data_IF_577887680697
#
_entry.id   IF_577887680697
#
_cell.length_a   1.000
_cell.length_b   1.000
_cell.length_c   1.000
_cell.angle_alpha   90.00
_cell.angle_beta   90.00
_cell.angle_gamma   90.00
#
_symmetry.space_group_name_H-M   'P 1'
#
loop_
_entity.id
_entity.type
_entity.pdbx_description
1 polymer ?
#
# COMPACT_ATOMS: atom_id res chain seq x y z
N UNK A 1 2.83 -15.92 16.21
CA UNK A 1 2.38 -15.77 14.74
C UNK A 1 2.20 -17.31 14.05
N UNK A 2 1.56 -17.22 13.47
CA UNK A 2 1.81 -18.78 12.74
C UNK A 2 2.65 -18.91 11.41
N UNK A 3 3.27 -19.19 10.81
CA UNK A 3 4.19 -19.24 9.78
C UNK A 3 3.50 -19.93 8.92
N UNK A 4 2.98 -20.47 8.86
CA UNK A 4 2.36 -20.66 7.98
C UNK A 4 0.88 -20.04 7.03
N UNK A 5 0.69 -19.27 7.83
CA UNK A 5 -0.25 -18.14 7.44
C UNK A 5 0.19 -17.12 7.22
N UNK A 6 1.49 -16.65 7.37
CA UNK A 6 2.39 -15.13 6.97
C UNK A 6 2.16 -14.77 5.26
N UNK A 7 1.56 -14.20 5.61
CA UNK A 7 1.57 -13.06 3.71
C UNK A 7 2.68 -12.33 3.32
N UNK A 8 3.15 -12.30 4.18
CA UNK A 8 4.78 -11.27 4.45
C UNK A 8 4.87 -9.56 3.96
N UNK A 9 3.17 -9.27 5.04
CA UNK A 9 2.72 -7.66 4.76
C UNK A 9 3.97 -6.72 5.43
N UNK A 10 4.56 -7.45 6.62
CA UNK A 10 5.36 -6.30 7.30
C UNK A 10 4.51 -5.47 8.47
N UNK A 11 3.39 -5.76 8.36
CA UNK A 11 2.71 -5.17 9.92
C UNK A 11 3.32 -5.24 11.10
N UNK A 12 3.72 -6.71 11.35
CA UNK A 12 4.67 -6.80 12.10
C UNK A 12 5.55 -6.29 13.01
N UNK A 13 6.88 -6.05 11.88
CA UNK A 13 7.87 -5.11 11.61
C UNK A 13 7.59 -3.87 12.22
N UNK A 14 7.03 -3.09 11.59
CA UNK A 14 6.29 -1.87 11.55
C UNK A 14 6.06 -1.34 12.98
N UNK A 15 5.08 -2.56 13.83
CA UNK A 15 4.61 -1.96 14.85
C UNK A 15 5.24 -2.78 15.92
N UNK A 16 6.64 -3.14 15.65
CA UNK A 16 7.58 -3.74 16.86
C UNK A 16 7.94 -2.46 17.99
N UNK A 17 7.84 -2.09 18.69
CA UNK A 17 8.37 -0.81 19.39
C UNK A 17 9.81 -0.73 20.03
N UNK A 18 10.43 -1.97 20.15
CA UNK A 18 11.41 -2.15 20.15
C UNK A 18 12.64 -3.16 19.26
N UNK A 19 11.83 -3.20 17.99
CA UNK A 19 12.97 -2.68 16.68
C UNK A 19 13.74 -4.51 16.58
N UNK A 20 12.72 -5.34 17.50
CA UNK A 20 13.49 -6.61 16.96
C UNK A 20 12.92 -7.50 16.42
N UNK A 21 12.18 -7.47 15.24
CA UNK A 21 11.89 -7.85 14.12
C UNK A 21 11.99 -7.33 12.80
N UNK A 22 12.61 -8.32 12.20
CA UNK A 22 13.13 -7.54 10.43
C UNK A 22 12.91 -8.73 9.76
N UNK A 23 13.40 -8.23 8.43
CA UNK A 23 12.69 -8.70 7.03
C UNK A 23 13.79 -10.06 6.72
N UNK A 24 13.72 -11.15 6.76
CA UNK A 24 14.70 -12.13 5.72
C UNK A 24 14.25 -12.10 4.54
N UNK A 25 15.80 -13.24 3.82
CA UNK A 25 15.73 -13.85 2.38
C UNK A 25 14.48 -14.53 2.40
N UNK A 26 13.86 -15.41 3.24
CA UNK A 26 12.82 -16.48 2.95
C UNK A 26 11.45 -15.90 3.12
N UNK A 27 11.26 -14.64 2.81
CA UNK A 27 10.28 -13.61 3.13
C UNK A 27 9.35 -14.03 4.37
N UNK A 28 10.18 -14.04 5.30
CA UNK A 28 9.29 -14.62 6.83
C UNK A 28 9.78 -13.55 7.28
N UNK A 29 9.08 -12.37 8.67
CA UNK A 29 9.57 -12.35 9.68
C UNK A 29 10.33 -12.96 10.80
N UNK A 30 12.09 -12.25 11.01
CA UNK A 30 12.98 -12.91 12.14
C UNK A 30 13.05 -12.11 13.17
N UNK A 31 13.28 -12.69 14.29
CA UNK A 31 13.33 -12.11 15.94
C UNK A 31 14.91 -11.88 16.07
N UNK A 32 15.29 -10.63 16.30
CA UNK A 32 16.71 -10.98 16.79
C UNK A 32 17.03 -9.71 18.22
N UNK A 33 17.32 -10.71 19.25
CA UNK A 33 17.09 -9.88 20.47
C UNK A 33 16.04 -10.57 21.27
N UNK A 34 15.41 -9.95 22.43
CA UNK A 34 14.54 -10.33 23.29
C UNK A 34 13.18 -9.54 23.12
N UNK A 35 12.27 -10.63 23.11
CA UNK A 35 10.85 -10.01 23.25
C UNK A 35 10.26 -9.66 24.56
N UNK A 36 9.71 -8.01 24.50
CA UNK A 36 9.32 -7.77 25.37
C UNK A 36 7.60 -8.13 25.88
N UNK A 37 7.06 -9.04 25.06
CA UNK A 37 5.55 -9.43 25.47
C UNK A 37 4.81 -8.67 25.28
N UNK A 38 4.87 -7.82 24.51
CA UNK A 38 4.17 -6.68 24.29
C UNK A 38 2.71 -6.77 23.41
N UNK A 39 2.68 -7.85 23.01
CA UNK A 39 1.99 -8.30 21.96
C UNK A 39 1.08 -7.56 20.83
N UNK A 40 2.16 -6.47 20.81
CA UNK A 40 1.31 -5.48 19.79
C UNK A 40 1.76 -6.14 18.45
N UNK A 41 2.62 -6.92 17.94
CA UNK A 41 3.00 -7.57 16.28
C UNK A 41 1.59 -8.44 16.20
N UNK A 42 1.24 -9.47 17.40
CA UNK A 42 -0.02 -9.55 17.29
C UNK A 42 -1.14 -9.25 16.79
N UNK A 43 -1.74 -8.30 17.47
CA UNK A 43 -2.72 -7.49 16.92
C UNK A 43 -2.71 -7.00 16.01
N UNK A 44 -1.09 -6.44 15.36
CA UNK A 44 -1.38 -5.56 14.24
C UNK A 44 -1.24 -6.54 13.11
N UNK A 45 -1.29 -8.28 13.43
CA UNK A 45 -1.32 -9.28 12.19
C UNK A 45 -2.79 -9.02 11.48
N UNK A 46 -3.48 -8.97 10.05
CA UNK A 46 -4.40 -8.67 10.07
C UNK A 46 -5.29 -10.22 9.19
N UNK A 47 -4.20 -11.13 9.91
CA UNK A 47 -4.37 -12.91 9.55
C UNK A 47 -4.67 -12.95 10.68
N UNK A 48 -4.58 -12.50 11.81
CA UNK A 48 -5.40 -13.24 13.08
C UNK A 48 -6.42 -12.70 13.58
N UNK A 49 -7.05 -10.93 13.34
CA UNK A 49 -8.09 -10.59 13.35
C UNK A 49 -8.07 -9.43 12.24
N UNK A 50 -8.84 -9.38 12.02
CA UNK A 50 -9.35 -8.37 10.85
C UNK A 50 -10.77 -7.64 11.48
N UNK A 51 -10.70 -6.41 12.23
CA UNK A 51 -12.11 -5.81 13.15
C UNK A 51 -12.35 -5.30 11.46
N UNK A 52 -12.98 -5.97 10.75
CA UNK A 52 -13.59 -5.40 9.56
C UNK A 52 -15.03 -4.34 9.54
N UNK A 53 -15.87 -4.29 10.53
CA UNK A 53 -16.96 -3.88 11.13
C UNK A 53 -16.42 -2.08 11.85
N UNK A 54 -15.42 -2.23 12.41
CA UNK A 54 -14.39 -0.88 12.77
C UNK A 54 -13.85 -0.31 12.19
N UNK A 55 -13.38 -1.09 10.73
CA UNK A 55 -12.48 -0.49 9.39
C UNK A 55 -13.26 0.19 9.11
N UNK A 56 -14.67 -0.49 8.70
CA UNK A 56 -15.82 0.17 7.79
C UNK A 56 -16.41 1.25 8.09
N UNK A 57 -16.60 1.61 9.48
CA UNK A 57 -17.10 2.39 10.17
C UNK A 57 -15.84 3.59 10.04
N UNK A 58 -14.83 3.26 10.58
CA UNK A 58 -13.85 4.84 10.44
C UNK A 58 -13.18 5.00 9.25
N UNK A 59 -13.68 4.35 8.21
CA UNK A 59 -13.08 4.43 6.86
C UNK A 59 -14.35 5.25 6.13
N UNK A 60 -15.65 4.53 6.21
CA UNK A 60 -16.99 4.95 5.59
C UNK A 60 -17.88 5.95 6.25
N UNK A 61 -17.91 5.62 7.38
CA UNK A 61 -19.05 5.99 8.31
C UNK A 61 -20.25 5.17 8.85
N UNK A 62 -20.32 3.99 7.88
CA UNK A 62 -21.50 3.02 8.27
C UNK A 62 -20.64 1.67 8.09
N UNK A 63 -21.45 0.53 8.21
CA UNK A 63 -21.13 -1.02 7.77
C UNK A 63 -21.89 -1.34 6.54
N UNK A 64 -21.43 -2.42 6.18
CA UNK A 64 -21.65 -2.92 4.71
C UNK A 64 -23.09 -3.31 4.87
N UNK A 65 -24.34 -2.96 3.74
CA UNK A 65 -25.72 -4.14 3.63
C UNK A 65 -25.32 -5.70 3.68
N UNK A 66 -26.25 -6.13 3.00
CA UNK A 66 -26.34 -7.67 2.79
C UNK A 66 -25.29 -7.45 1.21
N UNK A 67 -26.26 -6.27 0.56
CA UNK A 67 -26.25 -6.62 -0.84
C UNK A 67 -24.73 -6.39 -1.29
N UNK A 68 -23.48 -5.43 -0.13
CA UNK A 68 -22.01 -5.15 -0.17
C UNK A 68 -21.48 -6.25 0.23
N UNK A 69 -22.45 -7.81 0.80
CA UNK A 69 -21.32 -8.72 1.33
C UNK A 69 -20.12 -9.11 0.32
N UNK A 70 -20.05 -8.71 -0.78
CA UNK A 70 -19.21 -9.48 -2.02
C UNK A 70 -18.08 -8.52 -2.47
N UNK A 71 -18.77 -7.16 -2.87
CA UNK A 71 -17.90 -5.89 -3.49
C UNK A 71 -17.47 -4.63 -2.41
N UNK A 72 -18.29 -5.27 -1.32
CA UNK A 72 -18.28 -4.25 -0.11
C UNK A 72 -18.91 -2.50 -0.62
N UNK A 73 -18.89 -1.59 0.82
CA UNK A 73 -18.96 -0.11 0.48
C UNK A 73 -17.84 0.09 -0.83
N UNK A 74 -18.93 1.04 -2.06
CA UNK A 74 -18.69 1.65 -2.79
C UNK A 74 -19.36 2.41 -3.26
N UNK A 75 -18.87 3.75 -3.93
CA UNK A 75 -19.90 4.63 -3.95
C UNK A 75 -20.08 4.64 -5.62
N UNK A 76 -19.28 3.91 -6.59
CA UNK A 76 -19.65 3.43 -8.18
C UNK A 76 -18.79 2.36 -8.53
N UNK A 77 -19.06 2.12 -10.01
CA UNK A 77 -17.79 1.17 -10.59
C UNK A 77 -17.89 2.25 -11.62
N UNK A 78 -16.67 2.80 -12.60
CA UNK A 78 -16.67 3.26 -13.30
C UNK A 78 -15.63 2.19 -14.10
N UNK A 79 -16.05 2.06 -15.86
CA UNK A 79 -14.75 1.73 -16.92
C UNK A 79 -13.47 3.25 -16.83
N UNK A 80 -12.24 3.28 -16.88
CA UNK A 80 -11.34 3.98 -17.55
C UNK A 80 -10.38 4.03 -18.09
N UNK A 81 -10.13 4.59 -18.59
CA UNK A 81 -8.73 4.52 -19.43
C UNK A 81 -7.86 6.14 -19.44
N UNK A 82 -6.84 6.30 -19.48
CA UNK A 82 -5.95 7.17 -19.70
C UNK A 82 -6.31 8.22 -21.09
N UNK A 83 -6.16 9.26 -21.15
CA UNK A 83 -6.25 9.96 -22.62
C UNK A 83 -4.86 10.36 -23.01
N UNK A 84 -3.67 9.74 -21.82
CA UNK A 84 -2.53 10.37 -22.10
C UNK A 84 -1.63 9.53 -22.98
N UNK A 85 -1.26 9.30 -23.90
CA UNK A 85 -0.71 7.97 -24.96
C UNK A 85 0.48 7.88 -24.43
N UNK A 86 1.17 8.64 -23.54
CA UNK A 86 2.56 8.12 -22.89
C UNK A 86 2.50 7.57 -22.17
N UNK A 87 1.22 7.90 -21.44
CA UNK A 87 0.61 6.70 -20.09
C UNK A 87 0.43 5.53 -20.39
N UNK A 88 -0.58 5.79 -21.61
CA UNK A 88 -1.27 4.46 -21.85
C UNK A 88 -0.27 3.55 -22.61
N UNK A 89 0.71 3.96 -23.30
CA UNK A 89 1.68 3.06 -23.66
C UNK A 89 2.68 2.20 -22.80
N UNK A 90 2.34 2.67 -21.52
CA UNK A 90 3.86 1.85 -20.59
C UNK A 90 2.61 1.16 -19.13
N UNK A 91 1.73 1.83 -19.29
CA UNK A 91 0.60 1.11 -17.79
C UNK A 91 0.06 -0.33 -18.70
N UNK A 92 -0.29 -1.33 -17.57
CA UNK A 92 -0.57 -2.11 -17.78
C UNK A 92 -2.14 -2.50 -17.64
N UNK A 93 -2.86 -1.69 -17.09
CA UNK A 93 -4.30 -1.73 -17.57
C UNK A 93 -4.93 -0.13 -17.66
N UNK A 94 -4.71 0.52 -18.99
CA UNK A 94 -5.12 1.50 -18.92
C UNK A 94 -4.63 2.82 -18.87
N UNK A 95 -4.00 2.93 -17.39
CA UNK A 95 -2.75 4.14 -16.78
C UNK A 95 -4.03 4.96 -16.27
N UNK A 96 -5.27 4.23 -15.91
CA UNK A 96 -6.28 4.79 -14.73
C UNK A 96 -5.56 6.13 -13.45
N UNK A 97 -5.03 4.73 -13.00
CA UNK A 97 -4.28 5.17 -11.32
C UNK A 97 -2.53 5.97 -11.31
N UNK A 98 -2.21 5.80 -12.79
CA UNK A 98 -1.10 6.69 -12.85
C UNK A 98 -1.57 8.37 -12.97
N UNK A 99 -2.92 8.07 -14.32
CA UNK A 99 -3.40 9.58 -14.56
C UNK A 99 -3.73 10.45 -13.28
N UNK A 100 -4.54 9.48 -12.41
CA UNK A 100 -5.19 10.32 -11.24
C UNK A 100 -3.98 10.84 -10.52
N UNK A 101 -2.79 9.90 -10.44
CA UNK A 101 -1.78 10.22 -9.03
C UNK A 101 -0.60 11.54 -9.84
N UNK A 102 -0.57 11.20 -11.43
CA UNK A 102 -0.12 12.56 -11.72
C UNK A 102 -1.27 13.78 -11.66
N UNK A 103 -2.82 14.01 -11.88
CA UNK A 103 -3.59 14.87 -12.09
C UNK A 103 -3.10 15.58 -10.35
N UNK A 104 -2.85 14.80 -9.35
CA UNK A 104 -3.04 14.89 -8.11
C UNK A 104 -1.77 15.60 -7.63
N UNK A 105 -0.47 14.92 -8.32
CA UNK A 105 0.75 15.86 -8.34
C UNK A 105 0.81 17.18 -8.48
N UNK A 106 0.01 17.17 -9.93
CA UNK A 106 0.54 18.61 -10.73
C UNK A 106 -0.57 19.83 -10.06
N UNK A 107 -1.85 19.38 -9.74
CA UNK A 107 -2.19 20.10 -8.64
C UNK A 107 -1.99 20.63 -7.19
N UNK A 108 -1.16 19.70 -6.76
CA UNK A 108 -0.25 20.17 -5.51
C UNK A 108 -1.39 19.58 -4.67
N UNK A 109 -2.35 18.39 -5.14
CA UNK A 109 -3.63 17.78 -3.85
C UNK A 109 -2.84 16.88 -2.80
N UNK A 110 -1.87 16.61 -3.75
CA UNK A 110 -0.88 15.15 -2.99
C UNK A 110 1.05 16.01 -3.25
N UNK A 111 1.07 15.76 -2.06
CA UNK A 111 3.27 16.16 -2.55
C UNK A 111 4.11 14.95 -2.87
N UNK A 112 3.97 13.94 -2.57
CA UNK A 112 4.68 12.66 -2.25
C UNK A 112 3.36 11.19 -2.94
N UNK A 113 4.15 10.22 -3.56
CA UNK A 113 3.23 9.02 -4.07
C UNK A 113 4.29 8.06 -3.32
N UNK A 114 3.75 7.03 -3.19
CA UNK A 114 4.12 5.76 -2.79
C UNK A 114 3.80 5.11 -3.74
N UNK A 115 4.55 4.21 -4.04
CA UNK A 115 4.41 3.47 -5.56
C UNK A 115 5.72 2.26 -5.62
N UNK A 116 5.31 1.15 -5.85
CA UNK A 116 5.86 0.20 -6.72
C UNK A 116 6.46 0.11 -8.06
N UNK A 117 8.09 0.27 -8.15
CA UNK A 117 8.38 0.40 -9.14
C UNK A 117 9.67 -1.03 -9.74
N UNK A 118 9.36 -1.66 -10.95
CA UNK A 118 10.18 -2.35 -11.40
C UNK A 118 11.54 -2.05 -11.83
N UNK A 119 12.63 -2.72 -11.36
CA UNK A 119 14.01 -2.51 -11.55
C UNK A 119 14.29 -2.61 -13.27
N UNK A 120 14.20 -1.42 -14.16
CA UNK A 120 13.99 -1.88 -15.05
C UNK A 120 15.69 -1.86 -15.30
N UNK A 121 16.09 -3.31 -15.90
CA UNK A 121 17.55 -2.67 -16.37
C UNK A 121 16.95 -1.99 -18.05
N UNK A 122 17.62 -1.32 -18.39
CA UNK A 122 17.41 -0.41 -19.45
C UNK A 122 16.60 0.53 -20.49
N UNK A 123 16.06 1.76 -19.89
CA UNK A 123 15.14 2.54 -21.14
C UNK A 123 14.18 3.28 -20.81
N UNK A 124 13.63 4.11 -20.00
CA UNK A 124 12.62 4.58 -20.42
C UNK A 124 11.57 5.16 -19.29
N UNK A 125 12.07 4.92 -18.19
CA UNK A 125 11.01 5.58 -16.99
C UNK A 125 10.57 6.57 -17.03
N UNK A 126 9.24 7.12 -17.04
CA UNK A 126 9.29 8.57 -16.58
C UNK A 126 10.15 9.03 -15.33
N UNK A 127 10.64 9.42 -15.36
CA UNK A 127 11.62 10.09 -14.46
C UNK A 127 10.40 11.15 -14.07
N UNK A 128 10.58 11.32 -12.54
CA UNK A 128 9.25 12.36 -11.61
C UNK A 128 10.52 13.70 -12.54
N UNK A 129 9.31 14.39 -13.20
CA UNK A 129 10.47 16.02 -13.41
C UNK A 129 10.45 16.75 -12.07
N UNK A 130 11.72 16.22 -11.45
CA UNK A 130 11.72 17.02 -10.44
C UNK A 130 12.10 18.71 -11.08
N UNK A 131 11.57 19.50 -11.07
CA UNK A 131 11.65 21.27 -11.37
C UNK A 131 12.29 21.33 -9.62
N UNK A 132 12.97 21.50 -8.70
CA UNK A 132 13.17 21.70 -7.55
C UNK A 132 14.50 21.40 -7.07
N UNK A 133 15.14 22.04 -6.02
CA UNK A 133 16.48 21.89 -5.68
C UNK A 133 16.08 20.66 -4.82
N UNK A 134 17.80 20.28 -5.00
CA UNK A 134 18.27 18.72 -4.30
C UNK A 134 18.36 19.13 -2.59
N UNK A 135 17.85 19.07 -1.94
CA UNK A 135 17.95 19.14 -0.32
C UNK A 135 18.67 17.77 -0.15
N UNK A 136 19.59 18.17 -0.01
CA UNK A 136 21.13 17.23 0.70
C UNK A 136 20.19 17.24 2.37
N UNK A 137 19.67 16.13 2.71
CA UNK A 137 20.23 15.57 4.20
C UNK A 137 20.68 14.95 3.91
#
# INVERSE_FOLDING_TARGET
>A
MNKNLCMYCGACIASCPIDILFHSEKEEPVMRGTCAACQVCYYSCPRIELPLAEIEQQVFGRSRTAEEAILGIHVGSYSVKSKDPDVVKRAQDGGAVTSLLLYALDRKIIDYVVNSASRQTNRGGLSPRSRGPKRTC
#
